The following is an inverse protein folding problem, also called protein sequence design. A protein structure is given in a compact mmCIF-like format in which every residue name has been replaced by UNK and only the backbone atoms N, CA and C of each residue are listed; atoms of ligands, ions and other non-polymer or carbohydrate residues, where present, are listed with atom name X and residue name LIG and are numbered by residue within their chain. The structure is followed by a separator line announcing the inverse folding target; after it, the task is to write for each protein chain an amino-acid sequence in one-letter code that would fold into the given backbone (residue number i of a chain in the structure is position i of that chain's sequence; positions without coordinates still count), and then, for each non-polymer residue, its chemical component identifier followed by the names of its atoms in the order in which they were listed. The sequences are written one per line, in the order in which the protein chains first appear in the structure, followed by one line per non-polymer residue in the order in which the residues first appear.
data_IF_197862404353
#
_entry.id   IF_197862404353
#
_cell.length_a   1.000
_cell.length_b   1.000
_cell.length_c   1.000
_cell.angle_alpha   90.00
_cell.angle_beta   90.00
_cell.angle_gamma   90.00
#
_symmetry.space_group_name_H-M   'P 1'
#
loop_
_entity.id
_entity.type
_entity.pdbx_description
1 polymer ?
#
# COMPACT_ATOMS: atom_id res chain seq x y z
N UNK A 1 0.85 -4.18 23.70
CA UNK A 1 -0.13 -3.38 23.00
C UNK A 1 1.30 -2.57 21.56
N UNK A 2 1.60 -1.85 23.10
CA UNK A 2 2.96 -0.38 22.22
C UNK A 2 4.28 -1.02 21.27
N UNK A 3 4.57 -2.37 21.80
CA UNK A 3 5.60 -2.82 21.01
C UNK A 3 4.64 -4.01 19.70
N UNK A 4 3.89 -3.50 19.58
CA UNK A 4 3.34 -4.62 18.26
C UNK A 4 2.96 -2.89 17.07
N UNK A 5 2.29 -1.78 18.15
CA UNK A 5 2.42 -0.25 17.16
C UNK A 5 3.48 -0.40 16.74
N UNK A 6 4.67 -0.23 17.75
CA UNK A 6 5.82 0.40 17.20
C UNK A 6 6.08 -0.57 15.47
N UNK A 7 6.57 -2.08 15.98
CA UNK A 7 6.86 -2.89 15.31
C UNK A 7 5.91 -2.94 14.25
N UNK A 8 4.78 -2.61 13.55
CA UNK A 8 4.09 -2.56 12.69
C UNK A 8 4.43 -1.34 11.85
N UNK A 9 4.71 -0.07 12.75
CA UNK A 9 4.27 1.29 12.19
C UNK A 9 6.50 1.33 11.43
N UNK A 10 7.09 0.72 12.15
CA UNK A 10 8.34 0.36 11.24
C UNK A 10 8.30 -0.05 10.46
N UNK A 11 7.45 -0.91 10.03
CA UNK A 11 7.45 -2.58 8.93
C UNK A 11 7.27 -1.71 8.11
N UNK A 12 5.88 -1.29 8.25
CA UNK A 12 4.89 -0.55 7.02
C UNK A 12 5.91 0.72 6.70
N UNK A 13 6.53 1.53 7.77
CA UNK A 13 7.24 2.71 7.15
C UNK A 13 8.51 2.26 5.99
N UNK A 14 9.33 1.13 6.21
CA UNK A 14 10.18 0.48 5.31
C UNK A 14 9.75 0.31 4.35
N UNK A 15 8.49 -0.60 4.45
CA UNK A 15 8.40 -0.89 3.27
C UNK A 15 7.64 -0.48 2.37
N UNK A 16 6.98 0.81 2.50
CA UNK A 16 6.65 1.87 1.83
C UNK A 16 7.65 3.44 1.52
N UNK A 17 8.86 3.15 2.20
CA UNK A 17 9.33 4.60 1.87
C UNK A 17 10.06 4.29 0.82
N UNK A 18 9.62 5.30 -0.43
CA UNK A 18 10.47 5.43 -1.38
C UNK A 18 9.07 5.19 -2.59
N UNK A 19 8.36 4.77 -2.07
CA UNK A 19 7.29 4.07 -3.26
C UNK A 19 7.15 5.80 -4.55
N UNK A 20 6.43 5.16 -5.57
CA UNK A 20 5.91 6.01 -6.47
C UNK A 20 4.70 7.08 -5.48
N UNK A 21 3.85 6.41 -5.11
CA UNK A 21 2.71 7.42 -4.17
C UNK A 21 3.42 8.75 -3.45
N UNK A 22 4.52 8.56 -2.45
CA UNK A 22 5.57 9.44 -2.08
C UNK A 22 6.10 10.18 -2.83
N UNK A 23 7.04 9.76 -4.12
CA UNK A 23 7.22 10.77 -4.88
C UNK A 23 6.60 11.71 -5.40
N UNK A 24 4.89 10.83 -5.90
CA UNK A 24 4.29 12.24 -6.41
C UNK A 24 3.67 12.77 -5.51
N UNK A 25 3.16 12.81 -4.23
CA UNK A 25 2.88 13.98 -3.31
C UNK A 25 3.89 14.38 -2.79
N UNK A 26 5.19 14.02 -2.79
CA UNK A 26 6.17 15.47 -3.12
C UNK A 26 6.05 16.30 -3.80
N UNK A 27 6.05 15.58 -5.48
CA UNK A 27 5.66 16.72 -6.46
C UNK A 27 4.76 17.07 -6.21
N UNK A 28 3.76 16.97 -6.17
CA UNK A 28 1.93 17.78 -6.26
C UNK A 28 2.71 18.77 -4.92
N UNK A 29 3.30 18.50 -3.38
CA UNK A 29 3.67 19.67 -2.40
C UNK A 29 4.39 21.06 -3.43
N UNK A 30 5.50 19.95 -4.16
CA UNK A 30 6.51 21.62 -4.67
C UNK A 30 6.16 22.01 -5.88
N UNK A 31 5.23 21.49 -6.63
CA UNK A 31 4.06 21.93 -7.47
C UNK A 31 2.92 22.90 -6.77
N UNK A 32 2.35 22.84 -5.56
CA UNK A 32 0.85 23.08 -5.04
C UNK A 32 0.95 24.77 -4.62
N UNK A 33 0.18 25.66 -4.46
CA UNK A 33 0.45 26.57 -3.50
C UNK A 33 0.06 26.82 -2.29
N UNK A 34 -0.26 25.26 -1.67
CA UNK A 34 -0.76 24.96 -0.36
C UNK A 34 0.03 23.24 0.00
N UNK A 35 0.80 23.60 0.69
CA UNK A 35 1.76 22.18 1.57
C UNK A 35 0.57 21.16 2.32
N UNK A 36 -0.12 22.78 3.08
CA UNK A 36 -1.33 22.10 4.24
C UNK A 36 -1.54 21.25 3.52
N UNK A 37 -2.88 21.83 2.21
CA UNK A 37 -3.64 21.05 1.40
C UNK A 37 -3.53 19.29 0.80
N UNK A 38 -2.31 20.16 0.39
CA UNK A 38 -1.59 18.34 -0.27
C UNK A 38 -1.42 17.31 1.24
N UNK A 39 -0.49 17.53 2.33
CA UNK A 39 -0.44 17.07 3.16
C UNK A 39 -1.97 16.17 3.78
N UNK A 40 -2.95 16.98 4.27
CA UNK A 40 -4.10 16.60 4.44
C UNK A 40 -4.95 15.87 3.36
N UNK A 41 -4.85 15.86 2.30
CA UNK A 41 -4.98 15.06 1.23
C UNK A 41 -4.56 13.80 0.35
N UNK A 42 -3.33 13.69 0.62
CA UNK A 42 -2.45 12.67 0.47
C UNK A 42 -2.62 11.75 2.05
N UNK A 43 -2.37 12.32 3.08
CA UNK A 43 -2.74 11.51 4.59
C UNK A 43 -3.81 10.67 4.60
N UNK A 44 -5.50 11.59 4.33
CA UNK A 44 -6.47 10.81 4.05
C UNK A 44 -6.75 9.92 3.21
N UNK A 45 -6.33 9.89 1.75
CA UNK A 45 -5.91 9.02 0.85
C UNK A 45 -5.31 7.88 1.38
N UNK A 46 -4.05 8.09 2.43
CA UNK A 46 -3.68 6.88 2.54
C UNK A 46 -4.45 6.01 3.56
N UNK A 47 -4.95 6.89 5.11
CA UNK A 47 -5.98 6.17 5.80
C UNK A 47 -7.18 5.41 4.91
N UNK A 48 -8.31 6.26 3.89
CA UNK A 48 -8.93 5.41 3.34
C UNK A 48 -8.64 4.16 2.55
N UNK A 49 -7.33 4.68 1.79
CA UNK A 49 -6.95 3.26 0.90
C UNK A 49 -6.81 2.25 1.74
N UNK A 50 -5.59 2.27 3.19
CA UNK A 50 -5.20 1.40 3.78
C UNK A 50 -6.87 0.89 4.79
N UNK A 51 -7.48 1.15 4.87
CA UNK A 51 -8.89 1.02 5.52
C UNK A 51 -9.96 0.09 5.08
N UNK A 52 -10.07 0.63 3.35
CA UNK A 52 -10.31 -0.21 2.62
C UNK A 52 -10.10 -1.39 2.32
N UNK A 53 -8.57 -1.47 2.37
CA UNK A 53 -7.79 -2.95 2.40
C UNK A 53 -7.93 -3.52 3.13
N UNK A 54 -7.93 -3.16 4.68
CA UNK A 54 -8.28 -3.97 5.52
C UNK A 54 -9.87 -4.55 6.15
N UNK A 55 -10.79 -3.94 5.40
CA UNK A 55 -12.41 -4.30 5.68
C UNK A 55 -12.44 -5.49 4.19
N UNK A 56 -11.93 -4.91 3.31
CA UNK A 56 -12.22 -5.92 1.85
C UNK A 56 -11.20 -7.27 2.44
N UNK A 57 -10.30 -7.17 2.94
CA UNK A 57 -9.10 -8.23 3.25
C UNK A 57 -9.69 -9.22 4.00
N UNK A 58 -10.44 -8.37 5.53
CA UNK A 58 -11.21 -9.18 6.69
C UNK A 58 -12.20 -9.83 5.83
N UNK A 59 -13.08 -9.32 4.96
CA UNK A 59 -14.46 -9.78 4.45
C UNK A 59 -13.70 -11.28 3.65
N UNK A 60 -13.19 -11.31 3.01
CA UNK A 60 -12.39 -12.12 1.79
C UNK A 60 -11.97 -13.34 2.61
N UNK A 61 -10.85 -13.15 3.87
CA UNK A 61 -10.60 -13.99 4.69
C UNK A 61 -11.61 -14.59 5.55
N UNK A 62 -12.81 -14.53 5.80
CA UNK A 62 -14.07 -14.83 6.28
C UNK A 62 -14.70 -16.12 5.49
N UNK A 63 -14.51 -15.87 4.15
CA UNK A 63 -15.28 -16.68 3.79
C UNK A 63 -14.19 -17.71 2.28
N UNK A 64 -12.78 -16.78 2.33
CA UNK A 64 -11.35 -17.95 1.92
C UNK A 64 -10.63 -18.18 2.39
N UNK A 65 -10.01 -19.65 2.85
CA UNK A 65 -9.29 -20.04 3.76
C UNK A 65 -7.62 -19.18 3.38
N UNK A 66 -7.09 -19.19 4.36
CA UNK A 66 -5.65 -18.15 3.76
C UNK A 66 -4.75 -18.70 3.16
N UNK A 67 -4.51 -19.79 3.21
CA UNK A 67 -3.74 -20.90 2.31
C UNK A 67 -4.01 -20.42 0.55
N UNK A 68 -5.30 -20.12 0.72
CA UNK A 68 -5.82 -20.04 -1.51
C UNK A 68 -5.32 -18.57 -1.20
N UNK A 69 -5.51 -17.26 -0.43
CA UNK A 69 -5.12 -16.35 -0.63
C UNK A 69 -3.51 -15.99 -0.94
N UNK A 70 -3.13 -16.84 0.07
CA UNK A 70 -1.35 -16.77 -0.24
C UNK A 70 -0.73 -17.47 -1.38
N UNK A 71 -1.08 -18.70 -2.04
CA UNK A 71 -1.36 -19.24 -3.09
C UNK A 71 -1.51 -18.02 -4.49
N UNK A 72 -2.49 -17.45 -4.66
CA UNK A 72 -3.20 -16.45 -5.24
C UNK A 72 -2.24 -14.98 -5.46
N UNK A 73 -2.02 -14.72 -4.03
CA UNK A 73 -0.86 -13.83 -4.50
C UNK A 73 0.47 -14.17 -4.82
N UNK A 74 1.13 -15.06 -4.41
CA UNK A 74 2.31 -16.07 -4.70
C UNK A 74 2.10 -15.57 -6.42
N UNK A 75 1.43 -16.47 -6.56
CA UNK A 75 0.79 -16.70 -8.67
C UNK A 75 0.70 -15.19 -9.04
N UNK A 76 0.06 -14.38 -8.50
CA UNK A 76 -0.26 -13.00 -9.33
C UNK A 76 1.23 -11.97 -9.40
N UNK A 77 1.82 -12.53 -8.22
CA UNK A 77 3.62 -11.64 -7.73
C UNK A 77 4.10 -12.17 -9.09
N UNK A 78 4.63 -13.95 -9.10
CA UNK A 78 4.90 -14.20 -10.32
C UNK A 78 4.69 -13.71 -12.41
N UNK A 79 3.24 -13.78 -12.25
CA UNK A 79 3.11 -13.57 -13.11
C UNK A 79 3.44 -11.84 -13.35
N UNK A 80 2.92 -10.85 -12.43
CA UNK A 80 3.34 -9.49 -12.58
C UNK A 80 5.29 -9.23 -13.13
N UNK A 81 5.73 -10.16 -11.98
CA UNK A 81 7.23 -10.16 -12.49
C UNK A 81 7.71 -10.60 -13.81
N UNK A 82 6.83 -11.63 -14.26
CA UNK A 82 7.51 -11.89 -15.78
C UNK A 82 6.57 -11.22 -16.51
N UNK A 83 5.52 -11.00 -16.44
CA UNK A 83 5.29 -9.32 -17.60
C UNK A 83 5.90 -8.13 -17.13
N UNK A 84 6.90 -8.01 -15.96
CA UNK A 84 7.53 -6.32 -16.07
C UNK A 84 9.06 -7.24 -16.86
N UNK A 85 9.80 -8.65 -16.84
CA UNK A 85 10.84 -9.03 -17.31
C UNK A 85 10.53 -8.93 -18.63
N UNK A 86 9.48 -9.37 -19.51
CA UNK A 86 8.78 -9.39 -20.85
C UNK A 86 8.76 -7.98 -21.65
N UNK A 87 8.76 -6.68 -20.63
CA UNK A 87 8.32 -5.28 -21.25
C UNK A 87 7.15 -5.26 -21.48
N UNK A 88 6.54 -5.86 -21.32
CA UNK A 88 4.78 -6.34 -21.62
C UNK A 88 4.04 -5.25 -20.89
N UNK A 89 5.29 -4.26 -20.12
CA UNK A 89 3.90 -3.10 -19.37
C UNK A 89 4.95 -1.57 -19.58
#
# INVERSE_FOLDING_TARGET
MLKIIISTFLLVFIAELGDKTQITTMLLSAQSQSKVAVFLGSSLALICSSLAGVILGTIINKYIPPNVIQISAAIAFIVIGILLLLNKF
#
